data_IF_709888474229
#
_entry.id   IF_709888474229
#
_cell.length_a   1.000
_cell.length_b   1.000
_cell.length_c   1.000
_cell.angle_alpha   90.00
_cell.angle_beta   90.00
_cell.angle_gamma   90.00
#
_symmetry.space_group_name_H-M   'P 1'
#
loop_
_entity.id
_entity.type
_entity.pdbx_description
1 polymer ?
#
# COMPACT_ATOMS: atom_id res chain seq x y z
N UNK A 1 19.81 -15.29 11.34
CA UNK A 1 19.98 -13.86 11.52
C UNK A 1 18.68 -13.48 12.35
N UNK A 2 18.78 -13.01 13.64
CA UNK A 2 17.09 -12.61 13.99
C UNK A 2 17.26 -10.53 13.71
N UNK A 3 16.17 -10.42 14.03
CA UNK A 3 15.72 -9.18 13.34
C UNK A 3 14.50 -8.77 14.60
N UNK A 4 14.60 -7.36 14.95
CA UNK A 4 13.71 -7.23 16.39
C UNK A 4 12.90 -6.11 15.52
N UNK A 5 11.35 -6.62 15.40
CA UNK A 5 10.42 -5.98 14.69
C UNK A 5 9.33 -5.40 16.32
N UNK A 6 8.99 -4.04 15.80
CA UNK A 6 7.91 -3.92 17.37
C UNK A 6 6.59 -4.29 16.91
N UNK A 7 6.33 -5.09 15.92
CA UNK A 7 5.04 -5.67 15.83
C UNK A 7 5.09 -7.12 16.42
N UNK A 8 5.99 -7.48 15.55
CA UNK A 8 6.05 -9.44 15.61
C UNK A 8 7.48 -9.77 16.95
N UNK A 9 7.45 -9.13 17.75
CA UNK A 9 9.60 -9.14 18.40
C UNK A 9 10.13 -9.45 17.27
N UNK A 10 11.17 -10.86 18.00
CA UNK A 10 12.35 -11.21 17.01
C UNK A 10 11.81 -12.33 15.37
N UNK A 11 11.75 -11.67 14.45
CA UNK A 11 11.93 -12.36 13.51
C UNK A 11 12.91 -13.12 12.62
N UNK A 12 12.97 -14.48 12.77
CA UNK A 12 14.44 -15.46 12.25
C UNK A 12 14.28 -15.52 10.78
N UNK A 13 15.33 -15.12 10.46
CA UNK A 13 15.72 -15.25 9.14
C UNK A 13 16.67 -16.68 8.87
N UNK A 14 16.05 -17.23 7.60
CA UNK A 14 17.09 -18.36 6.84
C UNK A 14 18.24 -17.38 6.26
N UNK A 15 19.21 -18.22 6.18
CA UNK A 15 20.73 -17.49 5.01
C UNK A 15 19.87 -16.97 3.76
N UNK A 16 19.38 -17.81 3.05
CA UNK A 16 18.95 -17.33 1.46
C UNK A 16 17.41 -16.51 1.88
N UNK A 17 17.20 -16.20 3.09
CA UNK A 17 16.37 -14.80 3.09
C UNK A 17 16.78 -13.71 3.40
N UNK A 18 17.86 -13.58 4.12
CA UNK A 18 19.33 -13.27 4.61
C UNK A 18 19.93 -12.16 3.50
N UNK A 19 19.76 -13.10 1.96
CA UNK A 19 20.73 -12.64 1.01
C UNK A 19 19.63 -11.87 -0.26
N UNK A 20 18.58 -12.28 0.23
CA UNK A 20 17.14 -11.29 -0.53
C UNK A 20 17.37 -10.21 0.25
N UNK A 21 16.97 -9.98 1.65
CA UNK A 21 16.87 -9.17 2.14
C UNK A 21 17.74 -7.79 1.96
N UNK A 22 19.48 -8.15 1.76
CA UNK A 22 20.64 -7.68 1.73
C UNK A 22 20.71 -7.40 0.19
N UNK A 23 19.98 -7.43 -0.92
CA UNK A 23 19.39 -6.92 -2.13
C UNK A 23 19.07 -5.50 -2.39
N UNK A 24 19.58 -4.96 -3.27
CA UNK A 24 19.46 -3.44 -3.40
C UNK A 24 18.27 -3.32 -3.47
N UNK A 25 17.09 -4.32 -4.20
CA UNK A 25 15.42 -3.48 -4.25
C UNK A 25 15.16 -4.19 -3.01
N UNK A 26 15.61 -5.19 -1.94
CA UNK A 26 14.70 -4.84 -0.87
C UNK A 26 15.35 -4.18 0.23
N UNK A 27 16.83 -3.45 0.06
CA UNK A 27 17.13 -2.49 1.21
C UNK A 27 16.42 -0.92 0.75
N UNK A 28 16.15 -0.79 -0.85
CA UNK A 28 15.86 0.45 -1.14
C UNK A 28 13.94 0.70 -0.23
N UNK A 29 13.41 -0.49 0.35
CA UNK A 29 12.61 -0.46 0.99
C UNK A 29 12.25 0.42 2.45
N UNK A 30 13.56 0.46 2.57
CA UNK A 30 14.19 0.89 4.06
C UNK A 30 13.64 2.96 4.03
N UNK A 31 14.04 3.48 2.75
CA UNK A 31 14.00 4.55 2.58
C UNK A 31 12.31 4.99 1.46
N UNK A 32 11.13 4.05 1.30
CA UNK A 32 9.75 4.33 1.26
C UNK A 32 9.02 3.91 2.21
N UNK A 33 8.32 5.20 2.37
CA UNK A 33 6.94 5.54 3.56
C UNK A 33 6.19 4.11 3.46
N UNK A 34 4.82 3.37 4.17
CA UNK A 34 4.18 2.98 3.69
C UNK A 34 2.95 4.09 3.81
N UNK A 35 3.10 4.92 4.71
CA UNK A 35 1.88 5.56 4.53
C UNK A 35 2.33 7.07 3.73
N UNK A 36 3.03 7.07 3.16
CA UNK A 36 3.65 8.34 2.62
C UNK A 36 3.44 9.49 3.32
N UNK A 37 2.33 10.34 3.18
CA UNK A 37 2.35 11.72 3.93
C UNK A 37 1.67 11.67 4.97
N UNK A 38 1.15 10.85 5.47
CA UNK A 38 0.40 10.64 6.71
C UNK A 38 0.80 11.13 7.77
N UNK A 39 2.37 11.15 7.86
CA UNK A 39 3.43 12.17 8.91
C UNK A 39 2.92 13.63 8.45
N UNK A 40 2.59 14.38 7.78
CA UNK A 40 1.79 15.36 7.85
C UNK A 40 0.55 15.36 9.11
N UNK A 41 -0.13 14.66 9.63
CA UNK A 41 -1.28 14.46 10.19
C UNK A 41 -0.64 13.71 11.85
N UNK A 42 0.08 12.79 11.48
CA UNK A 42 0.57 11.22 12.47
C UNK A 42 2.24 11.55 12.82
N UNK A 43 2.74 12.18 13.43
CA UNK A 43 4.21 12.28 13.52
C UNK A 43 4.91 11.10 13.78
N UNK A 44 4.23 10.05 13.64
CA UNK A 44 4.55 8.62 14.37
C UNK A 44 4.81 7.83 13.17
N UNK A 45 3.65 7.87 12.22
CA UNK A 45 3.39 7.18 10.87
C UNK A 45 4.84 7.60 10.10
N UNK A 46 5.79 6.97 10.08
CA UNK A 46 7.25 6.98 9.43
C UNK A 46 7.67 5.73 9.42
N UNK A 47 7.00 4.88 9.58
CA UNK A 47 7.21 3.76 9.25
C UNK A 47 7.33 3.38 7.80
N UNK A 48 7.99 2.26 7.30
CA UNK A 48 8.47 1.96 6.03
C UNK A 48 8.00 0.46 5.37
N UNK A 49 8.41 0.70 3.90
CA UNK A 49 7.54 -0.55 3.44
C UNK A 49 8.57 -1.77 3.46
N UNK A 50 9.67 -1.34 3.77
CA UNK A 50 10.72 -2.77 4.39
C UNK A 50 10.35 -2.94 5.67
N UNK A 51 9.89 -2.64 7.02
CA UNK A 51 9.16 -2.98 8.23
C UNK A 51 8.41 -4.10 7.84
N UNK A 52 7.18 -3.35 6.77
CA UNK A 52 6.07 -4.19 6.52
C UNK A 52 6.03 -5.26 6.11
N UNK A 53 6.99 -5.36 4.78
CA UNK A 53 7.43 -6.87 3.92
C UNK A 53 8.37 -7.93 4.93
N UNK A 54 9.27 -7.30 5.97
CA UNK A 54 9.44 -8.51 6.75
C UNK A 54 8.48 -8.81 7.89
N UNK A 55 7.08 -8.60 7.83
CA UNK A 55 6.05 -8.35 8.87
C UNK A 55 5.00 -9.97 8.10
N UNK A 56 5.28 -9.18 6.72
CA UNK A 56 4.65 -9.99 5.88
C UNK A 56 4.52 -11.54 5.76
N UNK A 57 6.41 -11.28 5.80
CA UNK A 57 7.11 -12.75 5.62
C UNK A 57 6.99 -13.31 7.05
N UNK A 58 7.33 -13.13 7.96
CA UNK A 58 6.74 -13.43 9.32
C UNK A 58 5.39 -14.34 8.98
N UNK A 59 4.81 -13.44 9.09
CA UNK A 59 3.36 -13.80 9.23
C UNK A 59 2.70 -15.24 7.94
N UNK A 60 3.32 -14.81 6.96
CA UNK A 60 3.19 -15.92 5.68
C UNK A 60 3.48 -17.14 6.33
N UNK A 61 4.72 -17.13 7.15
CA UNK A 61 5.72 -18.22 7.61
C UNK A 61 5.00 -18.95 8.76
N UNK A 62 4.36 -17.95 9.18
CA UNK A 62 2.83 -18.37 10.31
C UNK A 62 1.90 -19.09 9.75
N UNK A 63 1.07 -19.17 8.75
CA UNK A 63 0.16 -19.16 8.02
C UNK A 63 1.04 -20.87 7.42
N UNK A 64 1.61 -20.53 6.87
CA UNK A 64 2.40 -22.54 6.62
C UNK A 64 2.45 -23.32 7.60
N UNK A 65 3.40 -23.56 8.74
CA UNK A 65 3.13 -23.51 10.53
C UNK A 65 1.84 -24.17 10.33
N UNK A 66 0.84 -23.03 10.15
CA UNK A 66 -0.65 -23.59 10.68
C UNK A 66 -1.54 -24.29 9.65
N UNK A 67 -1.20 -24.02 8.43
CA UNK A 67 -1.67 -25.21 7.06
C UNK A 67 -0.56 -26.59 6.98
N UNK A 68 0.55 -26.90 7.68
CA UNK A 68 1.35 -28.07 7.71
C UNK A 68 1.81 -28.01 6.41
N UNK A 69 2.20 -26.45 5.51
CA UNK A 69 3.18 -26.86 4.11
C UNK A 69 4.67 -27.57 4.81
N UNK A 70 4.79 -28.16 3.52
CA UNK A 70 6.00 -28.55 3.55
C UNK A 70 7.26 -27.30 3.34
N UNK A 71 8.48 -27.49 3.74
CA UNK A 71 9.40 -26.42 3.52
C UNK A 71 9.78 -25.59 2.43
N UNK A 72 9.42 -26.06 1.15
CA UNK A 72 9.69 -25.80 0.20
C UNK A 72 8.31 -24.44 -0.08
N UNK A 73 7.25 -25.34 -0.17
CA UNK A 73 5.89 -23.80 -0.35
C UNK A 73 6.28 -22.94 1.07
N UNK A 74 6.95 -23.21 1.84
CA UNK A 74 6.94 -22.40 3.41
C UNK A 74 7.84 -21.53 2.93
N UNK A 75 8.76 -21.66 1.94
CA UNK A 75 9.58 -21.16 1.64
C UNK A 75 9.47 -20.35 0.41
N UNK A 76 8.70 -20.63 -0.34
CA UNK A 76 7.72 -19.53 -1.50
C UNK A 76 6.73 -18.49 -1.06
N UNK A 77 5.90 -18.87 -0.27
CA UNK A 77 5.05 -17.65 0.65
C UNK A 77 6.13 -16.94 1.45
N UNK A 78 6.95 -17.56 1.92
CA UNK A 78 7.89 -16.49 2.86
C UNK A 78 8.92 -15.15 2.01
N UNK A 79 8.86 -16.10 0.49
CA UNK A 79 10.12 -15.10 -0.04
C UNK A 79 8.86 -14.65 -1.01
N UNK A 80 7.43 -14.54 -1.04
CA UNK A 80 6.36 -14.01 -1.60
C UNK A 80 6.47 -12.80 -0.99
N UNK A 81 6.25 -12.97 0.46
CA UNK A 81 5.63 -11.82 1.58
C UNK A 81 7.09 -10.95 1.84
N UNK A 82 7.97 -11.63 1.47
CA UNK A 82 9.51 -10.42 1.46
C UNK A 82 9.51 -9.41 0.28
N UNK A 83 9.08 -10.00 -1.07
CA UNK A 83 8.84 -9.47 -2.06
C UNK A 83 7.90 -8.34 -2.97
N UNK A 84 6.48 -9.18 -2.37
CA UNK A 84 5.37 -8.65 -2.82
C UNK A 84 5.46 -6.79 -2.83
N UNK A 85 6.09 -6.23 -2.29
CA UNK A 85 5.84 -4.71 -1.97
C UNK A 85 7.22 -4.05 -2.62
N UNK A 86 7.51 -4.85 -2.96
CA UNK A 86 9.18 -4.26 -4.04
C UNK A 86 9.18 -3.43 -5.00
N UNK A 87 7.58 -3.28 -5.75
CA UNK A 87 7.70 -2.59 -6.84
C UNK A 87 7.28 -1.20 -6.39
N UNK A 88 6.35 -1.05 -5.62
CA UNK A 88 6.04 0.26 -4.80
C UNK A 88 7.20 1.63 -5.18
N UNK A 89 6.51 2.93 -5.59
CA UNK A 89 7.14 3.81 -5.56
C UNK A 89 7.62 4.66 -4.09
N UNK A 90 8.26 5.58 -4.59
CA UNK A 90 8.88 7.04 -3.48
C UNK A 90 7.29 7.33 -3.26
N UNK A 91 7.07 7.35 -1.56
CA UNK A 91 5.65 7.99 -1.06
C UNK A 91 4.86 6.81 -1.16
N UNK A 92 4.85 5.58 -1.78
CA UNK A 92 3.93 4.66 -2.13
C UNK A 92 2.71 4.71 -3.00
N UNK A 93 1.70 5.23 -1.99
CA UNK A 93 0.12 5.77 -2.62
C UNK A 93 -0.10 6.75 -3.66
N UNK A 94 0.92 7.63 -3.59
CA UNK A 94 1.18 8.84 -4.12
C UNK A 94 1.66 8.51 -5.69
N UNK A 95 3.04 7.52 -5.46
CA UNK A 95 3.25 7.42 -7.08
C UNK A 95 2.78 6.22 -7.75
N UNK A 96 1.85 5.43 -7.00
CA UNK A 96 0.81 4.40 -7.34
C UNK A 96 -0.05 4.57 -8.19
N UNK A 97 -0.97 6.01 -7.86
CA UNK A 97 -1.80 6.29 -8.21
C UNK A 97 -1.73 7.29 -9.64
N UNK A 98 -0.21 7.64 -9.94
CA UNK A 98 0.11 8.36 -10.70
C UNK A 98 0.64 7.24 -12.04
N UNK A 99 1.22 6.05 -11.38
CA UNK A 99 1.50 4.67 -12.13
C UNK A 99 0.36 4.05 -12.82
N UNK A 100 -0.75 3.63 -11.98
CA UNK A 100 -2.27 3.21 -12.25
C UNK A 100 -2.95 3.98 -13.68
N UNK A 101 -2.75 5.00 -13.64
CA UNK A 101 -3.53 6.04 -14.27
C UNK A 101 -2.72 5.76 -16.05
N UNK A 102 -1.08 5.04 -15.98
CA UNK A 102 -0.71 4.44 -17.14
C UNK A 102 -0.37 3.17 -17.68
N UNK A 103 -1.56 2.56 -16.55
CA UNK A 103 -1.97 0.65 -16.86
C UNK A 103 -0.52 0.66 -16.09
N UNK A 104 0.57 0.89 -15.07
CA UNK A 104 1.42 0.22 -14.51
C UNK A 104 1.45 0.27 -13.30
N UNK A 105 1.00 -1.83 -12.77
CA UNK A 105 0.77 -2.17 -11.46
C UNK A 105 1.92 -2.30 -10.84
N UNK A 106 2.08 -1.92 -9.32
CA UNK A 106 3.23 -2.40 -8.63
C UNK A 106 3.35 -4.06 -8.31
N UNK A 107 2.48 -4.83 -8.46
CA UNK A 107 2.46 -6.35 -8.46
C UNK A 107 3.63 -6.54 -9.69
N UNK A 108 3.22 -6.27 -10.81
CA UNK A 108 3.85 -7.00 -11.81
C UNK A 108 5.60 -6.01 -11.80
N UNK A 109 5.55 -4.49 -11.08
CA UNK A 109 6.88 -4.33 -11.01
C UNK A 109 7.95 -5.71 -10.11
N UNK A 110 7.02 -5.89 -8.96
CA UNK A 110 7.21 -6.40 -7.64
C UNK A 110 7.37 -7.94 -8.43
N UNK A 111 6.82 -8.68 -9.67
CA UNK A 111 7.33 -9.74 -10.13
C UNK A 111 8.44 -9.58 -11.13
N UNK A 112 8.54 -8.50 -11.91
CA UNK A 112 9.59 -7.93 -12.62
C UNK A 112 11.32 -8.20 -11.65
N UNK A 113 10.83 -7.79 -9.89
CA UNK A 113 12.06 -7.73 -9.12
C UNK A 113 12.41 -9.12 -9.05
N UNK A 114 11.00 -9.69 -8.41
CA UNK A 114 11.94 -11.79 -8.69
C UNK A 114 12.63 -12.03 -9.58
N UNK A 115 11.78 -11.89 -11.07
CA UNK A 115 12.75 -12.37 -11.90
C UNK A 115 14.25 -11.52 -11.76
N UNK A 116 14.28 -10.63 -11.66
CA UNK A 116 15.99 -9.94 -11.42
C UNK A 116 16.59 -10.49 -10.30
N UNK A 117 16.34 -11.04 -9.02
CA UNK A 117 16.66 -11.98 -8.15
C UNK A 117 16.58 -13.12 -8.26
N UNK A 118 16.25 -13.63 -9.36
CA UNK A 118 15.97 -15.40 -9.48
C UNK A 118 17.31 -16.33 -8.94
N UNK A 119 18.33 -15.79 -9.44
CA UNK A 119 19.71 -16.09 -8.89
C UNK A 119 19.99 -16.19 -7.44
N UNK A 120 19.42 -15.16 -6.72
CA UNK A 120 19.53 -15.22 -5.35
C UNK A 120 18.05 -16.33 -4.75
N UNK A 121 17.06 -16.78 -5.18
CA UNK A 121 15.85 -17.09 -4.47
C UNK A 121 15.75 -18.87 -4.79
N UNK A 122 15.69 -19.60 -4.13
CA UNK A 122 16.25 -21.07 -4.19
C UNK A 122 14.94 -22.07 -4.16
N UNK A 123 13.61 -20.73 -4.50
CA UNK A 123 12.20 -21.39 -4.49
C UNK A 123 11.89 -21.36 -6.02
N UNK A 124 11.02 -21.94 -6.72
CA UNK A 124 10.46 -21.29 -7.72
C UNK A 124 9.93 -20.23 -8.18
N UNK A 125 10.76 -19.83 -8.49
CA UNK A 125 10.15 -17.92 -8.86
C UNK A 125 9.05 -18.11 -9.95
N UNK A 126 8.53 -18.32 -10.46
CA UNK A 126 7.24 -18.49 -11.32
C UNK A 126 5.88 -19.12 -10.33
N UNK A 127 6.20 -19.52 -9.30
CA UNK A 127 5.54 -20.13 -8.38
C UNK A 127 5.52 -18.89 -7.35
N UNK A 128 6.55 -17.65 -6.85
CA UNK A 128 6.50 -16.92 -6.40
C UNK A 128 5.97 -15.57 -6.51
N UNK A 129 6.22 -15.55 -7.93
CA UNK A 129 5.20 -14.45 -8.43
C UNK A 129 3.43 -14.77 -8.26
N UNK A 130 3.44 -15.81 -9.08
CA UNK A 130 2.34 -16.52 -8.42
C UNK A 130 1.22 -16.56 -7.15
N UNK A 131 2.09 -16.28 -6.22
CA UNK A 131 1.66 -15.85 -5.04
C UNK A 131 1.84 -14.74 -4.62
N UNK A 132 2.26 -13.78 -5.14
CA UNK A 132 2.40 -12.01 -5.00
C UNK A 132 0.92 -12.19 -5.94
N UNK A 133 0.76 -12.56 -6.69
CA UNK A 133 -0.70 -12.02 -7.65
C UNK A 133 -1.93 -13.13 -7.08
N UNK A 134 -1.72 -13.83 -5.89
CA UNK A 134 -2.85 -14.24 -5.30
C UNK A 134 -3.11 -15.36 -6.08
N UNK A 135 -2.83 -15.69 -7.16
CA UNK A 135 -3.76 -16.72 -8.38
C UNK A 135 -3.35 -18.44 -7.57
N UNK A 136 -2.21 -18.68 -6.39
CA UNK A 136 -2.34 -19.68 -6.24
C UNK A 136 -2.93 -19.86 -4.99
N UNK A 137 -3.04 -21.37 -4.51
CA UNK A 137 -4.69 -21.17 -3.09
C UNK A 137 -3.49 -20.94 -1.66
N UNK A 138 -2.36 -21.38 -1.89
CA UNK A 138 -1.18 -20.76 -1.27
C UNK A 138 -0.81 -19.45 -0.92
N UNK A 139 -1.16 -19.28 -2.30
CA UNK A 139 -0.87 -17.22 -2.06
C UNK A 139 -1.85 -16.12 -1.56
N UNK A 140 -3.10 -16.92 -1.48
CA UNK A 140 -4.23 -16.21 -0.19
C UNK A 140 -3.48 -16.27 1.07
N UNK A 141 -2.80 -16.92 1.50
CA UNK A 141 -1.84 -16.30 3.02
C UNK A 141 -1.27 -15.03 2.42
N UNK A 142 -0.90 -14.43 1.34
CA UNK A 142 -0.26 -13.08 1.02
C UNK A 142 -0.73 -12.39 0.69
N UNK A 143 -1.43 -12.91 -0.29
CA UNK A 143 -2.74 -11.75 -1.49
C UNK A 143 -4.25 -12.26 -1.27
N UNK A 144 -4.42 -12.04 -0.09
CA UNK A 144 -5.95 -12.90 -0.21
C UNK A 144 -7.32 -11.85 0.57
N UNK A 145 -8.56 -12.24 1.00
CA UNK A 145 -8.84 -11.47 1.48
C UNK A 145 -9.05 -11.62 3.35
N UNK A 146 -8.21 -12.34 3.92
CA UNK A 146 -7.48 -12.20 5.06
C UNK A 146 -6.05 -12.49 5.29
N UNK A 147 -5.31 -11.86 4.68
CA UNK A 147 -3.90 -12.47 4.70
C UNK A 147 -2.98 -12.05 5.90
N UNK A 148 -1.27 -12.11 5.32
CA UNK A 148 -0.73 -11.78 5.95
C UNK A 148 -0.35 -10.50 5.62
N UNK A 149 -0.70 -9.60 4.80
CA UNK A 149 -0.18 -8.18 3.96
C UNK A 149 -1.11 -7.54 5.35
N UNK A 150 -2.65 -7.96 4.47
CA UNK A 150 -3.58 -7.19 5.78
C UNK A 150 -3.27 -6.96 7.16
N UNK A 151 -3.13 -8.01 7.59
CA UNK A 151 -3.08 -8.24 9.22
C UNK A 151 -1.71 -7.27 9.77
N UNK A 152 -0.74 -7.91 9.31
CA UNK A 152 0.67 -6.24 9.34
C UNK A 152 -0.09 -4.97 8.70
N UNK A 153 -0.21 -4.58 7.77
CA UNK A 153 -0.47 -3.07 7.81
C UNK A 153 -1.45 -2.92 8.98
N UNK A 154 -2.47 -3.29 8.91
CA UNK A 154 -3.31 -2.94 10.26
C UNK A 154 -2.91 -3.11 11.58
N UNK A 155 -1.89 -3.67 11.66
CA UNK A 155 -1.18 -3.55 12.71
C UNK A 155 -0.50 -2.58 13.25
N UNK A 156 0.68 -2.71 12.21
CA UNK A 156 2.09 -1.76 11.90
C UNK A 156 1.15 -0.32 12.00
N UNK A 157 0.47 -0.17 10.82
CA UNK A 157 -0.37 1.51 11.06
C UNK A 157 -0.64 2.08 11.83
N UNK A 158 -1.95 1.22 12.98
CA UNK A 158 -1.86 1.53 14.15
C UNK A 158 -0.89 2.13 15.07
N UNK A 159 -0.28 1.19 15.31
CA UNK A 159 0.89 1.46 15.98
C UNK A 159 1.62 2.32 15.67
N UNK A 160 1.96 2.70 14.76
CA UNK A 160 3.12 3.63 14.55
C UNK A 160 2.63 5.08 14.18
N UNK A 161 1.08 5.21 14.13
CA UNK A 161 -0.03 6.46 14.02
C UNK A 161 -0.67 6.77 15.43
N UNK A 162 -0.13 5.57 16.56
CA UNK A 162 -0.99 6.13 17.81
C UNK A 162 -2.26 5.85 18.14
N UNK A 163 -2.64 4.76 17.19
CA UNK A 163 -4.06 4.29 17.26
C UNK A 163 -4.36 3.05 18.09
N UNK A 164 -5.51 3.17 19.13
CA UNK A 164 -5.49 2.23 19.97
C UNK A 164 -6.55 1.16 19.21
N UNK A 165 -7.00 1.46 17.96
CA UNK A 165 -7.87 -0.29 17.35
C UNK A 165 -7.22 -1.30 16.63
N UNK A 166 -5.61 -0.82 16.09
CA UNK A 166 -4.58 -2.47 15.95
C UNK A 166 -4.96 -3.47 16.54
N UNK A 167 -5.58 -3.76 17.74
CA UNK A 167 -5.48 -4.92 18.61
C UNK A 167 -6.09 -6.03 17.39
N UNK A 168 -5.24 -6.89 16.77
CA UNK A 168 -6.02 -7.91 16.34
C UNK A 168 -5.28 -9.31 16.87
N UNK A 169 -6.47 -10.06 17.04
CA UNK A 169 -5.64 -11.48 17.56
C UNK A 169 -5.09 -12.03 16.48
N UNK A 170 -4.08 -12.09 15.39
CA UNK A 170 -3.20 -12.45 14.36
C UNK A 170 -3.52 -14.16 14.52
N UNK A 171 -2.70 -14.41 15.85
CA UNK A 171 -2.89 -16.23 16.24
C UNK A 171 -3.68 -16.80 16.30
N UNK A 172 -5.26 -16.07 16.34
CA UNK A 172 -6.58 -16.60 16.41
C UNK A 172 -6.54 -17.14 14.94
N UNK A 173 -6.52 -15.99 14.17
CA UNK A 173 -6.93 -16.23 12.94
C UNK A 173 -6.22 -17.00 12.50
N UNK A 174 -4.90 -17.29 12.34
CA UNK A 174 -3.77 -17.98 11.92
C UNK A 174 -4.30 -19.53 12.26
N UNK A 175 -4.44 -19.53 13.51
CA UNK A 175 -4.45 -20.92 13.51
C UNK A 175 -5.32 -21.57 13.39
N UNK A 176 -7.01 -21.20 13.05
CA UNK A 176 -7.86 -21.53 12.40
C UNK A 176 -8.14 -21.03 11.39
N UNK A 177 -7.26 -21.00 10.28
CA UNK A 177 -7.06 -20.66 9.17
C UNK A 177 -6.62 -22.43 8.41
N UNK A 178 -7.73 -23.11 7.33
CA UNK A 178 -7.14 -24.45 6.74
C UNK A 178 -7.46 -23.86 5.09
N UNK A 179 -6.94 -24.25 4.13
CA UNK A 179 -7.16 -24.90 2.70
C UNK A 179 -8.40 -25.85 2.54
N UNK A 180 -9.62 -25.34 1.93
CA UNK A 180 -10.90 -25.96 1.75
C UNK A 180 -11.33 -25.70 0.08
N UNK A 181 -10.99 -26.50 -0.63
CA UNK A 181 -11.73 -26.04 -2.44
C UNK A 181 -11.01 -25.21 -2.78
N UNK A 182 -9.56 -25.46 -2.65
CA UNK A 182 -8.70 -24.27 -3.21
C UNK A 182 -9.05 -22.83 -2.61
N UNK A 183 -9.65 -22.81 -1.58
CA UNK A 183 -9.49 -21.42 -1.14
C UNK A 183 -9.39 -21.11 0.57
N UNK A 184 -8.48 -20.39 1.49
CA UNK A 184 -8.50 -20.04 2.55
C UNK A 184 -9.76 -19.61 3.15
N UNK A 185 -10.24 -20.49 4.21
CA UNK A 185 -11.40 -20.46 5.25
C UNK A 185 -10.65 -20.59 6.12
N UNK A 186 -11.77 -19.92 7.29
CA UNK A 186 -11.60 -19.94 8.62
C UNK A 186 -12.85 -20.35 9.28
N UNK A 187 -11.92 -21.21 10.14
CA UNK A 187 -12.93 -22.32 11.25
C UNK A 187 -14.24 -20.94 11.81
N UNK A 188 -15.29 -21.47 12.20
CA UNK A 188 -16.02 -20.74 13.47
C UNK A 188 -15.79 -20.47 14.41
N UNK A 189 -14.50 -20.78 14.80
CA UNK A 189 -13.62 -20.36 16.06
C UNK A 189 -12.84 -18.92 16.11
N UNK A 190 -12.53 -18.80 15.01
CA UNK A 190 -11.90 -17.46 14.89
C UNK A 190 -12.99 -15.91 14.51
N UNK A 191 -14.45 -16.49 14.67
CA UNK A 191 -15.15 -15.26 14.10
C UNK A 191 -14.76 -13.78 14.76
N UNK A 192 -14.81 -13.71 15.87
CA UNK A 192 -14.38 -12.48 17.09
C UNK A 192 -13.43 -12.33 16.63
N UNK A 193 -12.15 -12.85 16.60
CA UNK A 193 -10.96 -12.61 16.18
C UNK A 193 -11.11 -11.27 14.77
N UNK A 194 -11.83 -12.19 13.76
CA UNK A 194 -12.26 -12.07 12.15
C UNK A 194 -13.11 -10.58 12.29
N UNK A 195 -13.75 -10.52 13.54
CA UNK A 195 -14.56 -9.34 13.83
C UNK A 195 -13.74 -7.95 14.44
N UNK A 196 -12.65 -8.83 15.47
CA UNK A 196 -11.10 -7.85 15.58
C UNK A 196 -10.98 -6.95 14.13
N UNK A 197 -10.92 -7.75 13.53
CA UNK A 197 -9.60 -7.30 12.08
C UNK A 197 -10.59 -6.31 11.17
N UNK A 198 -11.81 -6.20 11.16
CA UNK A 198 -12.45 -5.71 10.20
C UNK A 198 -12.99 -4.29 10.97
N UNK A 199 -13.26 -4.51 12.49
CA UNK A 199 -13.33 -3.73 13.32
C UNK A 199 -12.01 -2.55 13.03
N UNK A 200 -10.76 -2.94 13.13
CA UNK A 200 -9.45 -2.32 12.94
C UNK A 200 -8.90 -1.54 11.57
N UNK A 201 -9.51 -2.25 10.69
CA UNK A 201 -9.56 -1.62 8.77
C UNK A 201 -10.68 -0.17 8.87
N UNK A 202 -11.52 -0.47 9.84
CA UNK A 202 -12.87 0.26 9.30
C UNK A 202 -12.40 1.72 10.02
N UNK A 203 -11.53 1.34 11.47
CA UNK A 203 -11.11 2.39 12.22
C UNK A 203 -10.16 3.03 10.91
N UNK A 204 -8.85 1.85 11.09
CA UNK A 204 -7.79 2.81 10.18
C UNK A 204 -8.27 3.46 8.92
N UNK A 205 -8.91 3.19 7.85
CA UNK A 205 -9.64 3.53 7.00
C UNK A 205 -10.10 5.13 7.64
N UNK A 206 -11.05 5.36 8.27
CA UNK A 206 -11.64 5.99 8.79
C UNK A 206 -11.16 7.37 9.52
N UNK A 207 -10.09 6.84 10.32
CA UNK A 207 -9.05 7.87 11.38
C UNK A 207 -7.80 8.10 10.16
N UNK A 208 -7.22 7.26 9.47
CA UNK A 208 -5.54 7.34 9.06
C UNK A 208 -5.83 7.26 7.70
N UNK A 209 -6.53 6.40 6.88
CA UNK A 209 -6.00 6.29 5.50
C UNK A 209 -6.80 6.94 5.02
N UNK A 210 -8.36 7.78 5.19
CA UNK A 210 -9.38 8.84 4.67
C UNK A 210 -9.21 10.18 5.47
N UNK A 211 -7.92 10.40 6.45
CA UNK A 211 -8.08 11.88 7.07
C UNK A 211 -7.69 12.49 5.76
N UNK A 212 -8.32 14.25 6.10
CA UNK A 212 -8.62 14.68 4.43
C UNK A 212 -7.35 15.63 4.68
N UNK A 213 -6.21 15.88 5.87
CA UNK A 213 -4.99 16.40 5.42
C UNK A 213 -4.54 15.73 4.85
N UNK A 214 -4.33 14.42 5.21
CA UNK A 214 -3.19 13.29 4.31
C UNK A 214 -3.88 13.79 3.26
N UNK A 215 -5.09 13.15 2.83
CA UNK A 215 -5.35 13.08 1.41
C UNK A 215 -4.95 14.25 0.40
N UNK A 216 -5.17 15.94 1.07
CA UNK A 216 -4.59 17.09 0.55
C UNK A 216 -3.28 17.18 0.38
N UNK A 217 -2.53 16.41 0.89
CA UNK A 217 -0.88 16.61 0.96
C UNK A 217 -0.64 15.54 0.21
N UNK A 218 -0.92 14.21 -0.62
CA UNK A 218 -0.90 13.13 -1.11
C UNK A 218 -1.78 13.67 -2.79
N UNK A 219 -2.95 14.26 -2.83
CA UNK A 219 -3.16 14.90 -4.13
C UNK A 219 -2.12 15.58 -4.76
N UNK A 220 -1.32 16.96 -3.54
CA UNK A 220 -0.46 17.63 -4.37
C UNK A 220 0.37 17.42 -3.94
N UNK A 221 1.11 16.00 -4.09
CA UNK A 221 2.21 15.24 -4.10
C UNK A 221 1.77 14.70 -5.71
N UNK A 222 0.94 13.98 -5.67
CA UNK A 222 0.39 13.13 -7.11
C UNK A 222 0.22 14.20 -7.92
N UNK A 223 0.04 15.38 -8.05
CA UNK A 223 -0.06 16.53 -9.15
C UNK A 223 1.65 16.89 -9.26
N UNK A 224 2.03 17.33 -8.05
CA UNK A 224 3.35 17.47 -8.39
C UNK A 224 4.30 16.43 -9.27
N UNK A 225 4.13 15.17 -8.81
CA UNK A 225 4.81 14.10 -9.63
C UNK A 225 4.35 13.59 -11.08
N UNK A 226 2.89 14.35 -11.59
CA UNK A 226 2.37 14.36 -12.98
C UNK A 226 2.74 15.40 -13.46
N UNK A 227 3.13 16.55 -12.79
CA UNK A 227 3.73 17.54 -13.44
C UNK A 227 5.46 17.21 -13.73
N UNK A 228 6.47 16.77 -13.16
CA UNK A 228 7.22 15.92 -13.58
C UNK A 228 7.35 15.09 -14.39
N UNK A 229 6.53 14.40 -14.84
CA UNK A 229 6.28 13.33 -15.98
C UNK A 229 6.16 13.82 -17.25
N UNK A 230 4.84 15.13 -17.53
CA UNK A 230 4.92 15.95 -18.38
C UNK A 230 6.16 16.98 -18.47
N UNK A 231 6.82 17.16 -17.69
CA UNK A 231 8.70 17.75 -18.05
C UNK A 231 9.65 16.56 -18.34
N UNK A 232 8.95 14.86 -18.82
CA UNK A 232 9.77 14.11 -19.51
C UNK A 232 10.69 13.19 -18.38
N UNK A 233 10.28 13.73 -17.39
CA UNK A 233 10.32 12.12 -16.41
C UNK A 233 9.74 10.62 -16.51
N UNK A 234 10.36 9.61 -16.95
CA UNK A 234 9.80 8.37 -17.33
C UNK A 234 9.07 7.64 -15.96
N UNK A 235 7.81 6.90 -16.10
CA UNK A 235 7.04 7.14 -15.09
C UNK A 235 7.92 5.46 -14.43
N UNK A 236 8.45 4.63 -15.05
CA UNK A 236 9.36 3.83 -14.54
C UNK A 236 11.15 4.19 -13.92
N UNK A 237 11.00 5.34 -14.11
CA UNK A 237 12.18 6.04 -12.97
C UNK A 237 11.53 6.08 -11.68
N UNK A 238 10.44 6.97 -11.91
CA UNK A 238 9.60 7.57 -10.69
C UNK A 238 9.83 6.17 -9.87
N UNK A 239 8.69 5.24 -10.34
CA UNK A 239 8.59 3.82 -9.82
C UNK A 239 9.79 3.39 -8.72
N UNK A 240 11.27 3.56 -9.70
CA UNK A 240 12.31 2.89 -9.10
C UNK A 240 12.94 3.93 -8.02
N UNK A 241 12.52 5.12 -7.71
CA UNK A 241 13.33 5.91 -6.97
C UNK A 241 12.61 5.64 -5.47
N UNK A 242 13.49 5.78 -4.29
CA UNK A 242 12.62 6.15 -2.83
C UNK A 242 12.15 7.25 -2.55
N UNK A 243 12.14 7.81 -1.27
CA UNK A 243 11.32 8.89 -0.85
C UNK A 243 12.46 9.98 -0.85
N UNK A 244 13.41 9.62 -0.57
CA UNK A 244 14.91 10.60 -0.50
C UNK A 244 15.32 11.48 -2.29
N UNK A 245 15.22 10.18 -2.80
CA UNK A 245 15.43 10.20 -4.65
C UNK A 245 14.43 11.28 -5.22
N UNK A 246 13.01 10.99 -4.40
CA UNK A 246 11.74 11.67 -5.09
C UNK A 246 11.75 13.03 -4.76
N UNK A 247 12.48 13.35 -3.39
CA UNK A 247 12.37 14.62 -3.08
C UNK A 247 13.61 15.63 -3.64
N UNK A 248 14.40 15.24 -3.51
CA UNK A 248 15.55 15.69 -4.52
C UNK A 248 15.31 16.12 -5.68
N UNK A 249 14.26 15.28 -6.69
CA UNK A 249 14.23 15.56 -7.76
C UNK A 249 13.46 16.00 -7.72
N UNK A 250 12.10 16.06 -6.61
CA UNK A 250 11.30 17.49 -6.59
C UNK A 250 11.68 18.44 -6.38
N UNK A 251 12.34 18.81 -5.39
CA UNK A 251 13.05 20.46 -5.39
C UNK A 251 13.91 20.67 -6.19
N UNK A 252 14.38 20.04 -7.15
CA UNK A 252 15.34 20.61 -8.24
C UNK A 252 14.59 20.82 -9.64
N UNK A 253 13.33 20.22 -9.56
CA UNK A 253 12.19 20.43 -10.94
C UNK A 253 12.19 21.91 -10.81
N UNK A 254 11.14 22.47 -11.78
CA UNK A 254 11.00 24.10 -12.15
C UNK A 254 9.06 23.48 -12.34
N UNK A 255 8.91 24.82 -11.99
CA UNK A 255 7.03 25.09 -12.26
C UNK A 255 6.17 24.35 -10.71
N UNK A 256 5.35 23.95 -11.25
CA UNK A 256 4.44 23.36 -10.59
C UNK A 256 4.70 22.18 -9.78
N UNK A 257 5.36 21.34 -10.07
CA UNK A 257 6.55 20.03 -9.27
C UNK A 257 6.69 20.47 -8.34
N UNK A 258 7.74 21.34 -8.26
CA UNK A 258 8.30 22.34 -7.14
C UNK A 258 7.74 23.32 -6.62
N UNK A 259 6.71 23.87 -6.71
CA UNK A 259 5.46 25.02 -6.27
C UNK A 259 5.37 23.95 -4.84
N UNK A 260 4.46 23.14 -5.34
CA UNK A 260 3.67 22.17 -4.73
C UNK A 260 4.05 21.30 -3.86
N UNK A 261 5.71 20.76 -3.83
CA UNK A 261 6.12 20.15 -3.21
C UNK A 261 6.81 20.80 -2.29
N UNK A 262 7.17 21.86 -2.55
CA UNK A 262 8.22 23.05 -1.38
C UNK A 262 6.98 23.78 -0.59
N UNK A 263 5.41 23.64 -0.92
CA UNK A 263 4.56 23.87 0.23
C UNK A 263 4.02 22.69 1.01
N UNK A 264 4.22 21.59 0.69
CA UNK A 264 4.02 20.13 1.26
C UNK A 264 5.11 20.14 2.45
N UNK A 265 6.42 20.67 1.96
CA UNK A 265 7.51 20.69 2.78
C UNK A 265 7.46 21.43 4.08
N UNK A 266 7.01 22.86 3.48
CA UNK A 266 6.92 24.12 4.38
C UNK A 266 5.47 23.78 5.56
N UNK A 267 4.55 22.84 5.01
CA UNK A 267 3.37 22.71 5.38
C UNK A 267 2.09 23.45 5.35
N UNK A 268 2.54 24.26 4.54
CA UNK A 268 1.75 24.96 3.44
C UNK A 268 0.40 24.59 3.15
N UNK A 269 -0.14 23.75 3.09
CA UNK A 269 -1.29 22.44 2.37
C UNK A 269 -2.45 23.61 1.84
N UNK A 270 -2.90 23.13 0.60
CA UNK A 270 -4.07 23.20 0.64
C UNK A 270 -4.83 23.06 1.44
N UNK A 271 -6.24 24.08 1.56
CA UNK A 271 -7.61 23.80 1.88
C UNK A 271 -8.50 23.87 1.46
N UNK A 272 -9.51 22.56 2.31
CA UNK A 272 -10.65 22.41 1.88
C UNK A 272 -11.74 23.66 1.48
N UNK A 273 -11.79 23.55 -0.49
CA UNK A 273 -12.86 24.88 -0.52
C UNK A 273 -14.13 24.40 -0.61
N UNK A 274 -14.70 23.31 -1.07
CA UNK A 274 -16.02 22.90 -1.35
C UNK A 274 -15.58 21.39 -1.32
N UNK A 275 -16.37 20.84 -0.25
CA UNK A 275 -17.04 19.38 -0.40
C UNK A 275 -18.62 19.60 -0.57
N UNK A 276 -19.06 18.44 -1.38
CA UNK A 276 -20.40 18.22 -1.99
C UNK A 276 -20.16 16.36 -1.39
N UNK A 277 -21.39 16.76 -0.63
CA UNK A 277 -21.86 15.13 -0.42
C UNK A 277 -22.75 14.63 -1.53
N UNK A 278 -22.68 13.10 -1.38
CA UNK A 278 -23.31 12.86 -3.21
C UNK A 278 -24.71 12.60 -2.80
N UNK A 279 -25.73 12.38 -1.35
CA UNK A 279 -27.01 12.80 -0.76
C UNK A 279 -27.07 14.22 -1.12
N UNK A 280 -26.12 15.27 -1.26
CA UNK A 280 -26.90 16.77 -1.80
C UNK A 280 -26.99 16.84 -3.36
N UNK A 281 -26.14 16.12 -4.08
CA UNK A 281 -26.11 15.93 -5.34
C UNK A 281 -27.93 15.36 -6.44
N UNK A 282 -28.26 16.46 -7.63
CA UNK A 282 -28.68 16.14 -8.31
C UNK A 282 -28.40 15.01 -9.15
N UNK A 283 -29.44 14.08 -9.58
CA UNK A 283 -28.95 13.02 -10.35
C UNK A 283 -27.97 13.45 -11.92
N UNK A 284 -28.89 14.39 -12.10
CA UNK A 284 -27.92 15.42 -13.57
C UNK A 284 -26.22 15.51 -13.37
N UNK A 285 -26.14 16.19 -11.29
CA UNK A 285 -24.81 16.65 -11.17
C UNK A 285 -23.65 15.43 -11.29
N UNK A 286 -24.22 13.87 -10.47
CA UNK A 286 -23.67 13.47 -10.02
C UNK A 286 -23.71 12.29 -11.88
N UNK A 287 -24.49 12.35 -13.05
CA UNK A 287 -23.77 11.91 -14.75
C UNK A 287 -23.00 12.92 -14.95
N UNK A 288 -22.48 14.39 -14.62
CA UNK A 288 -21.49 14.97 -14.51
C UNK A 288 -20.72 14.95 -14.39
N UNK A 289 -20.18 14.33 -12.98
CA UNK A 289 -19.12 13.81 -12.32
C UNK A 289 -19.29 12.51 -12.35
N UNK A 290 -19.71 11.80 -12.46
CA UNK A 290 -19.21 10.20 -13.19
C UNK A 290 -18.57 9.98 -14.96
N UNK A 291 -18.62 11.57 -16.03
CA UNK A 291 -18.33 11.06 -16.98
C UNK A 291 -16.93 12.01 -16.83
N UNK A 292 -16.97 13.12 -16.22
CA UNK A 292 -15.69 13.99 -16.05
C UNK A 292 -15.04 13.47 -15.67
N UNK A 293 -13.22 13.06 -15.36
CA UNK A 293 -12.20 12.86 -14.80
C UNK A 293 -11.81 14.42 -13.87
N UNK A 294 -10.94 14.06 -13.32
CA UNK A 294 -10.69 15.07 -12.07
C UNK A 294 -9.97 16.48 -12.84
N UNK A 295 -9.40 16.24 -13.70
CA UNK A 295 -8.01 17.14 -14.47
C UNK A 295 -9.48 18.13 -15.36
N UNK A 296 -10.57 17.55 -15.87
CA UNK A 296 -11.65 18.63 -16.73
C UNK A 296 -12.37 19.71 -15.40
N UNK A 297 -12.04 18.97 -14.52
CA UNK A 297 -13.05 19.73 -13.76
C UNK A 297 -12.32 20.63 -13.30
N UNK A 298 -11.29 20.65 -13.00
CA UNK A 298 -9.80 21.18 -12.41
C UNK A 298 -9.39 22.35 -13.69
N UNK A 299 -9.63 22.56 -14.96
CA UNK A 299 -9.49 23.02 -15.95
C UNK A 299 -10.72 23.65 -16.06
N UNK A 300 -11.87 23.70 -15.73
CA UNK A 300 -13.21 24.18 -15.66
C UNK A 300 -12.72 25.09 -14.67
N UNK A 301 -12.47 25.10 -13.49
CA UNK A 301 -12.55 25.62 -12.25
C UNK A 301 -11.29 27.03 -12.55
N UNK A 302 -10.11 26.17 -13.14
CA UNK A 302 -9.13 27.28 -13.25
C UNK A 302 -9.44 28.29 -14.25
N UNK A 303 -10.11 27.92 -15.45
CA UNK A 303 -10.56 28.93 -16.38
C UNK A 303 -11.47 29.81 -15.75
N UNK A 304 -12.40 29.44 -15.15
CA UNK A 304 -13.75 30.39 -15.14
C UNK A 304 -13.55 31.46 -13.70
N UNK A 305 -12.46 30.80 -12.72
CA UNK A 305 -11.99 31.55 -11.45
C UNK A 305 -11.00 31.94 -11.61
N UNK A 306 -10.27 32.06 -12.81
CA UNK A 306 -9.03 33.03 -13.02
C UNK A 306 -7.74 32.01 -12.57
N UNK A 307 -7.41 31.35 -11.63
CA UNK A 307 -6.71 30.56 -10.87
C UNK A 307 -5.48 29.93 -11.39
N UNK A 308 -3.96 30.13 -11.16
CA UNK A 308 -3.06 29.04 -11.38
C UNK A 308 -3.61 27.58 -11.22
N UNK A 309 -3.30 26.90 -12.39
CA UNK A 309 -3.05 25.32 -11.85
C UNK A 309 -3.06 24.80 -10.91
N UNK A 310 -1.55 25.14 -10.10
CA UNK A 310 -0.74 25.09 -8.65
C UNK A 310 -2.20 24.88 -7.23
N UNK A 311 -3.39 26.19 -7.82
CA UNK A 311 -3.96 26.43 -7.07
C UNK A 311 -5.59 25.55 -6.48
N UNK A 312 -5.79 24.74 -7.57
CA UNK A 312 -7.18 24.23 -7.61
C UNK A 312 -6.41 22.33 -7.68
N UNK A 313 -7.29 21.34 -6.80
CA UNK A 313 -6.84 20.47 -6.71
C UNK A 313 -8.14 20.18 -6.57
N UNK A 314 -9.25 18.56 -7.28
CA UNK A 314 -10.33 18.10 -7.43
C UNK A 314 -9.82 16.57 -7.02
N UNK A 315 -10.52 16.11 -6.08
CA UNK A 315 -10.72 14.65 -5.26
C UNK A 315 -11.99 14.32 -5.71
N UNK A 316 -12.32 13.87 -6.57
CA UNK A 316 -13.88 12.45 -6.81
C UNK A 316 -13.02 11.63 -6.17
N UNK A 317 -14.36 10.60 -4.98
CA UNK A 317 -14.52 9.85 -4.31
C UNK A 317 -14.21 8.34 -4.91
N UNK A 318 -12.91 7.90 -4.53
CA UNK A 318 -12.65 6.22 -5.39
C UNK A 318 -13.92 6.13 -5.56
N UNK A 319 -14.16 4.88 -6.04
CA UNK A 319 -15.17 3.66 -6.04
C UNK A 319 -15.09 3.29 -5.38
N UNK A 320 -16.15 2.82 -4.51
CA UNK A 320 -15.71 1.82 -3.58
C UNK A 320 -14.62 0.03 -4.14
N UNK A 321 -13.48 0.52 -3.86
CA UNK A 321 -13.12 -1.05 -4.31
C UNK A 321 -13.45 -1.87 -3.31
N UNK A 322 -13.94 -3.23 -4.26
CA UNK A 322 -14.77 -3.92 -3.64
C UNK A 322 -14.68 -4.28 -2.19
N UNK A 323 -15.41 -3.46 -1.69
CA UNK A 323 -15.63 -3.47 0.07
C UNK A 323 -16.56 -5.03 0.15
N UNK A 324 -16.60 -5.87 -0.69
CA UNK A 324 -17.18 -7.45 -0.92
C UNK A 324 -16.41 -8.46 0.01
N UNK A 325 -15.61 -8.35 1.01
CA UNK A 325 -14.79 -9.64 1.97
C UNK A 325 -15.58 -10.64 1.93
N UNK A 326 -15.64 -11.71 1.37
CA UNK A 326 -16.00 -12.89 0.75
C UNK A 326 -15.42 -13.61 1.51
N UNK A 327 -15.49 -13.60 3.30
CA UNK A 327 -14.82 -14.38 4.10
C UNK A 327 -16.00 -15.72 4.40
N UNK A 328 -15.15 -17.06 4.35
CA UNK A 328 -15.23 -18.20 4.09
C UNK A 328 -15.70 -18.64 5.54
N UNK A 329 -16.62 -19.01 6.28
CA UNK A 329 -16.18 -19.06 7.90
C UNK A 329 -17.43 -20.95 7.77
N UNK A 330 -16.22 -21.73 8.36
CA UNK A 330 -16.48 -23.01 8.25
C UNK A 330 -17.05 -23.47 9.42
N UNK A 331 -18.20 -23.86 9.61
CA UNK A 331 -18.38 -24.50 10.85
C UNK A 331 -17.55 -26.04 11.52
#
# INVERSE_FOLDING_TARGET
MDIKDPIHGYIKLSDDEKNLLDSPQVQRLRRVRQLGLSSQVYPGATHTRFQHSLGVMYLAGRFADSLNLDEDKKQEIRTAGLLHDTGHGPFSHASENVAEKRDIDHEDISCNVVDQLSGKINSDTDRVKKIIKGELEIGQTVAGDIDADRIDYLMRDAHNSGLNHGQIEADTIINFSEIDSRRLVHRFKSTQALESLFTARLHNTKSLYKHHTSQIAEKMLEKAFESMLDQGLEVMELMRMNDYEAHNKLLSSEGTAKDLYSRIIDRNLHKRGLTLDQEDLSRQELEILEKENEEQIEEEIIREAKLDEAEVIVKKPSTPSKADIDVKIKK
#
